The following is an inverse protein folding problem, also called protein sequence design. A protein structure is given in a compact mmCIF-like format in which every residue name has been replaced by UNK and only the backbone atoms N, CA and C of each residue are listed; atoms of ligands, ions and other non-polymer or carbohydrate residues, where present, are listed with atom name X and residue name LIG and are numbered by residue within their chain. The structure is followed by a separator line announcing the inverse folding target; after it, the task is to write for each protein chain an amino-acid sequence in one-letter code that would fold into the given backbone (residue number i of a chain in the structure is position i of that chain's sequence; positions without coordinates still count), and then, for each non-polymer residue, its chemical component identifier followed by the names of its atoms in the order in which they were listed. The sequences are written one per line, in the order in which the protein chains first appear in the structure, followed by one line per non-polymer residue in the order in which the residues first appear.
data_IF_732264493338
#
_entry.id   IF_732264493338
#
_cell.length_a   1.000
_cell.length_b   1.000
_cell.length_c   1.000
_cell.angle_alpha   90.00
_cell.angle_beta   90.00
_cell.angle_gamma   90.00
#
_symmetry.space_group_name_H-M   'P 1'
#
loop_
_entity.id
_entity.type
_entity.pdbx_description
1 polymer ?
#
# COMPACT_ATOMS: atom_id res chain seq x y z
N UNK A 1 35.65 -17.25 6.15
CA UNK A 1 34.61 -16.01 5.50
C UNK A 1 32.93 -16.92 5.82
N UNK A 2 32.25 -16.71 6.16
CA UNK A 2 30.60 -17.22 5.38
C UNK A 2 30.56 -17.40 3.92
N UNK A 3 29.95 -18.55 3.37
CA UNK A 3 29.59 -18.63 1.97
C UNK A 3 28.09 -17.78 2.18
N UNK A 4 28.04 -17.70 1.01
CA UNK A 4 26.85 -16.74 0.77
C UNK A 4 26.07 -17.09 -0.96
N UNK A 5 25.10 -17.69 -1.12
CA UNK A 5 24.46 -17.92 -2.56
C UNK A 5 23.42 -16.68 -2.90
N UNK A 6 23.48 -16.21 -4.24
CA UNK A 6 22.48 -14.98 -4.59
C UNK A 6 21.67 -15.71 -5.69
N UNK A 7 20.54 -16.38 -4.99
CA UNK A 7 19.46 -17.24 -5.94
C UNK A 7 18.72 -16.06 -6.62
N UNK A 8 18.10 -16.21 -7.89
CA UNK A 8 17.30 -14.78 -8.48
C UNK A 8 16.28 -15.74 -8.77
N UNK A 9 15.18 -15.47 -8.03
CA UNK A 9 13.53 -15.53 -8.20
C UNK A 9 13.29 -14.74 -9.34
N UNK A 10 13.01 -15.40 -10.44
CA UNK A 10 12.43 -14.63 -11.58
C UNK A 10 10.61 -14.62 -11.42
N UNK A 11 9.61 -14.71 -12.54
CA UNK A 11 8.23 -14.62 -12.10
C UNK A 11 7.97 -15.83 -13.01
N UNK A 12 8.56 -16.61 -13.31
CA UNK A 12 8.42 -18.03 -13.70
C UNK A 12 9.10 -18.86 -12.75
N UNK A 13 10.52 -18.71 -11.93
CA UNK A 13 11.36 -19.90 -11.53
C UNK A 13 12.09 -18.87 -10.51
N UNK A 14 12.89 -20.18 -9.70
CA UNK A 14 13.56 -19.78 -9.01
C UNK A 14 14.99 -20.32 -9.33
N UNK A 15 15.99 -19.22 -10.20
CA UNK A 15 17.34 -19.44 -10.36
C UNK A 15 18.11 -19.71 -9.66
N UNK A 16 18.91 -21.01 -8.82
CA UNK A 16 19.80 -21.32 -8.58
C UNK A 16 20.98 -20.82 -8.48
N UNK A 17 21.81 -20.09 -7.46
CA UNK A 17 23.13 -20.10 -7.84
C UNK A 17 24.03 -21.17 -6.77
N UNK A 18 24.82 -22.32 -7.46
CA UNK A 18 25.82 -23.23 -7.78
C UNK A 18 27.07 -22.72 -6.92
N UNK A 19 27.20 -21.58 -6.71
CA UNK A 19 28.83 -21.06 -7.12
C UNK A 19 28.65 -20.45 -5.47
N UNK A 20 28.01 -19.49 -5.13
CA UNK A 20 28.62 -18.51 -3.86
C UNK A 20 29.62 -17.69 -4.04
N UNK A 21 29.07 -17.27 -2.89
CA UNK A 21 30.24 -16.13 -2.44
C UNK A 21 30.67 -15.72 -1.12
N UNK A 22 32.04 -15.35 -0.80
CA UNK A 22 32.29 -15.37 0.70
C UNK A 22 32.08 -13.68 1.11
N UNK A 23 31.85 -13.45 1.71
CA UNK A 23 32.09 -12.24 2.09
C UNK A 23 31.84 -12.57 4.06
N UNK A 24 32.23 -11.09 4.69
CA UNK A 24 32.58 -11.12 6.04
C UNK A 24 31.17 -11.60 6.65
N UNK A 25 30.16 -10.59 6.19
CA UNK A 25 28.54 -10.97 7.20
C UNK A 25 27.58 -10.99 5.74
N UNK A 26 26.00 -10.98 6.74
CA UNK A 26 25.14 -11.03 6.05
C UNK A 26 25.23 -9.40 5.13
N UNK A 27 25.67 -8.74 6.14
CA UNK A 27 25.05 -6.98 5.50
C UNK A 27 26.43 -6.73 4.04
N UNK A 28 27.12 -7.14 4.45
CA UNK A 28 28.15 -6.78 3.26
C UNK A 28 27.81 -7.72 1.77
N UNK A 29 26.78 -9.08 1.83
CA UNK A 29 25.84 -9.58 1.04
C UNK A 29 24.99 -8.74 0.36
N UNK A 30 24.51 -8.43 1.40
CA UNK A 30 23.14 -7.78 1.28
C UNK A 30 23.52 -6.29 0.30
N UNK A 31 24.75 -5.57 0.66
CA UNK A 31 24.87 -4.51 0.02
C UNK A 31 25.62 -4.73 -1.37
N UNK A 32 26.28 -5.95 -1.73
CA UNK A 32 26.70 -6.72 -3.01
C UNK A 32 25.73 -7.18 -4.02
N UNK A 33 24.66 -7.45 -3.18
CA UNK A 33 23.10 -7.50 -4.06
C UNK A 33 22.42 -6.07 -4.38
N UNK A 34 22.38 -5.55 -3.27
CA UNK A 34 22.08 -4.28 -3.82
C UNK A 34 22.95 -3.39 -5.17
N UNK A 35 23.85 -3.50 -4.96
CA UNK A 35 24.97 -3.30 -6.25
C UNK A 35 24.79 -3.74 -7.63
N UNK A 36 24.30 -5.48 -7.53
CA UNK A 36 24.13 -5.80 -8.74
C UNK A 36 22.80 -5.57 -9.24
N UNK A 37 21.68 -5.03 -8.36
CA UNK A 37 20.25 -5.13 -8.90
C UNK A 37 20.34 -4.04 -10.06
N UNK A 38 21.15 -2.67 -10.21
CA UNK A 38 20.69 -1.67 -10.95
C UNK A 38 21.19 -2.41 -12.66
N UNK A 39 22.81 -2.91 -12.87
CA UNK A 39 22.86 -3.62 -14.12
C UNK A 39 22.24 -4.86 -14.43
N UNK A 40 21.28 -5.73 -13.39
CA UNK A 40 20.77 -6.71 -14.38
C UNK A 40 19.29 -6.05 -14.38
N UNK A 41 18.61 -5.32 -13.65
CA UNK A 41 17.61 -4.67 -14.00
C UNK A 41 17.71 -3.93 -15.47
N UNK A 42 18.81 -3.17 -15.56
CA UNK A 42 19.28 -2.51 -17.51
C UNK A 42 19.08 -3.73 -18.17
N UNK A 43 19.67 -4.38 -17.59
CA UNK A 43 20.08 -5.82 -18.88
C UNK A 43 18.46 -6.17 -19.06
N UNK A 44 17.55 -6.55 -17.89
CA UNK A 44 16.14 -7.12 -17.84
C UNK A 44 15.50 -6.21 -18.95
N UNK A 45 15.32 -4.79 -18.91
CA UNK A 45 14.58 -3.60 -19.78
C UNK A 45 14.94 -3.94 -21.26
N UNK A 46 16.24 -4.48 -21.25
CA UNK A 46 16.90 -4.70 -23.12
C UNK A 46 16.15 -5.64 -23.43
N UNK A 47 16.02 -6.71 -22.46
CA UNK A 47 15.18 -7.60 -23.08
C UNK A 47 13.67 -7.62 -22.69
N UNK A 48 13.27 -6.64 -22.86
CA UNK A 48 11.65 -5.99 -22.59
C UNK A 48 10.95 -7.41 -21.40
N UNK A 49 11.97 -7.08 -20.40
CA UNK A 49 11.39 -8.16 -19.17
C UNK A 49 11.04 -6.75 -17.49
N UNK A 50 10.28 -7.30 -17.01
CA UNK A 50 10.12 -5.81 -15.97
C UNK A 50 11.03 -6.96 -14.16
N UNK A 51 12.30 -5.62 -14.36
CA UNK A 51 12.49 -5.68 -13.17
C UNK A 51 11.95 -6.00 -11.72
N UNK A 52 10.63 -4.88 -11.71
CA UNK A 52 9.97 -5.32 -10.76
C UNK A 52 9.59 -6.71 -9.95
N UNK A 53 9.64 -7.48 -10.87
CA UNK A 53 9.08 -8.79 -10.76
C UNK A 53 10.59 -9.47 -10.06
N UNK A 54 11.51 -9.79 -9.86
CA UNK A 54 12.38 -10.30 -9.81
C UNK A 54 13.25 -9.91 -8.11
N UNK A 55 13.83 -11.01 -7.38
CA UNK A 55 14.11 -10.64 -6.41
C UNK A 55 15.14 -11.45 -6.44
N UNK A 56 16.11 -11.26 -5.56
CA UNK A 56 17.50 -11.96 -5.11
C UNK A 56 16.96 -12.83 -3.42
N UNK A 57 17.11 -14.49 -3.70
CA UNK A 57 16.88 -14.71 -2.60
C UNK A 57 18.91 -15.33 -1.99
N UNK A 58 18.90 -14.69 -0.84
CA UNK A 58 20.20 -14.58 0.03
C UNK A 58 20.14 -15.96 0.94
N UNK A 59 20.86 -17.07 1.02
CA UNK A 59 21.31 -18.33 1.48
C UNK A 59 22.02 -18.45 2.28
N UNK A 60 22.64 -19.15 3.53
CA UNK A 60 24.03 -19.61 3.77
C UNK A 60 24.74 -21.02 3.47
N UNK A 61 25.29 -21.26 3.55
CA UNK A 61 26.28 -22.60 3.51
C UNK A 61 25.35 -23.95 3.42
N UNK A 62 23.73 -23.72 4.51
CA UNK A 62 22.93 -24.92 4.59
C UNK A 62 21.99 -24.88 4.38
N UNK A 63 21.67 -23.68 3.05
CA UNK A 63 20.57 -23.35 2.50
C UNK A 63 19.57 -22.63 3.28
N UNK A 64 19.94 -21.97 4.36
CA UNK A 64 18.84 -21.34 5.10
C UNK A 64 18.83 -20.11 3.89
N UNK A 65 17.42 -19.50 4.28
CA UNK A 65 16.84 -17.92 3.41
C UNK A 65 17.80 -17.06 4.72
N UNK A 66 18.50 -16.16 4.33
CA UNK A 66 18.99 -15.28 5.27
C UNK A 66 18.33 -13.71 4.76
N UNK A 67 18.36 -13.75 3.66
CA UNK A 67 17.46 -12.27 3.39
C UNK A 67 16.92 -12.27 2.16
N UNK A 68 15.81 -12.12 1.90
CA UNK A 68 15.07 -11.45 0.94
C UNK A 68 15.25 -9.98 0.20
N UNK A 69 15.78 -9.93 -1.38
CA UNK A 69 16.15 -8.46 -2.09
C UNK A 69 15.59 -8.17 -2.84
N UNK A 70 13.95 -7.83 -2.70
CA UNK A 70 13.35 -7.48 -4.14
C UNK A 70 14.08 -6.05 -4.87
N UNK A 71 14.07 -6.10 -6.27
CA UNK A 71 14.84 -5.29 -7.36
C UNK A 71 13.77 -4.03 -7.15
N UNK A 72 12.75 -4.46 -6.77
CA UNK A 72 11.83 -2.58 -6.16
C UNK A 72 12.31 -2.20 -5.32
N UNK A 73 12.93 -2.91 -4.23
CA UNK A 73 13.53 -1.84 -2.55
C UNK A 73 14.76 -1.23 -3.33
N UNK A 74 15.85 -1.49 -3.85
CA UNK A 74 16.89 -1.54 -4.26
C UNK A 74 16.01 0.07 -5.64
N UNK A 75 15.31 -0.32 -6.49
CA UNK A 75 15.12 0.94 -8.02
C UNK A 75 15.06 1.97 -7.28
N UNK A 76 13.62 1.80 -6.34
CA UNK A 76 12.82 2.94 -5.51
C UNK A 76 13.83 3.86 -4.04
N UNK A 77 14.85 3.22 -3.83
CA UNK A 77 15.41 4.07 -3.21
C UNK A 77 16.25 5.41 -4.18
N UNK A 78 16.32 5.49 -5.30
CA UNK A 78 17.05 6.66 -5.77
C UNK A 78 15.82 7.75 -6.16
N UNK A 79 14.38 6.91 -5.90
CA UNK A 79 12.89 7.55 -6.07
C UNK A 79 13.18 8.32 -4.85
N UNK A 80 12.64 9.94 -4.82
CA UNK A 80 12.48 10.76 -4.09
C UNK A 80 11.04 9.74 -3.92
N UNK A 81 10.20 10.14 -2.49
CA UNK A 81 8.83 9.48 -2.68
C UNK A 81 7.87 10.94 -3.64
N UNK A 82 7.23 10.81 -4.58
CA UNK A 82 6.61 11.78 -4.90
C UNK A 82 5.55 12.73 -3.94
N UNK A 83 6.49 13.99 -3.65
CA UNK A 83 5.30 14.57 -3.05
C UNK A 83 4.42 14.64 -3.62
N UNK A 84 3.08 14.58 -3.37
CA UNK A 84 2.03 14.93 -4.21
C UNK A 84 2.03 16.70 -4.41
N UNK A 85 1.99 17.07 -5.73
CA UNK A 85 2.00 18.14 -5.75
C UNK A 85 1.25 19.14 -5.04
N UNK A 86 1.37 20.40 -4.54
CA UNK A 86 0.01 21.14 -3.69
C UNK A 86 -1.08 21.17 -4.38
N UNK A 87 -1.07 21.77 -5.78
CA UNK A 87 -2.60 21.44 -6.61
C UNK A 87 -2.97 20.09 -6.44
N UNK A 88 -2.08 18.82 -6.66
CA UNK A 88 -2.96 17.46 -6.24
C UNK A 88 -3.52 17.35 -4.72
N UNK A 89 -2.85 17.89 -3.68
CA UNK A 89 -3.50 17.96 -2.17
C UNK A 89 -4.98 18.80 -2.02
N UNK A 90 -4.37 20.12 -2.98
CA UNK A 90 -5.68 20.61 -2.97
C UNK A 90 -6.79 20.21 -3.94
N UNK A 91 -6.87 19.59 -4.43
CA UNK A 91 -7.88 19.09 -5.35
C UNK A 91 -8.64 17.76 -4.30
N UNK A 92 -7.41 16.97 -3.47
CA UNK A 92 -8.20 15.86 -2.78
C UNK A 92 -8.95 16.41 -1.29
N UNK A 93 -8.05 17.50 -0.97
CA UNK A 93 -8.70 17.60 0.18
C UNK A 93 -10.39 19.09 -0.02
N UNK A 94 -10.69 19.63 -1.48
CA UNK A 94 -11.43 20.26 -1.64
C UNK A 94 -12.68 18.96 -2.28
N UNK A 95 -12.29 17.81 -2.53
CA UNK A 95 -13.12 17.13 -3.05
C UNK A 95 -13.58 16.48 -1.43
N UNK A 96 -12.62 15.91 -0.89
CA UNK A 96 -13.19 15.48 0.53
C UNK A 96 -14.41 16.73 1.22
N UNK A 97 -14.08 17.81 1.25
CA UNK A 97 -14.71 18.78 2.05
C UNK A 97 -16.18 18.93 1.24
N UNK A 98 -16.42 18.69 -0.04
CA UNK A 98 -17.46 18.90 -0.92
C UNK A 98 -18.20 17.40 -0.19
N UNK A 99 -17.76 16.43 -0.13
CA UNK A 99 -18.18 15.22 0.44
C UNK A 99 -18.86 15.11 1.26
N UNK A 100 -18.23 15.43 2.57
CA UNK A 100 -18.74 16.17 3.63
C UNK A 100 -19.24 17.11 3.75
N UNK A 101 -19.69 18.08 3.36
CA UNK A 101 -20.39 19.59 3.12
C UNK A 101 -21.96 18.46 2.65
N UNK A 102 -21.40 17.56 2.14
CA UNK A 102 -22.86 16.70 1.06
C UNK A 102 -23.57 15.99 1.91
N UNK A 103 -23.07 15.21 3.07
CA UNK A 103 -23.55 14.25 4.39
C UNK A 103 -23.70 15.30 5.38
N UNK A 104 -23.34 16.28 5.64
CA UNK A 104 -23.72 17.00 6.49
C UNK A 104 -25.50 17.57 6.17
N UNK A 105 -25.30 17.98 5.18
CA UNK A 105 -26.86 18.27 4.33
C UNK A 105 -27.72 16.94 4.37
N UNK A 106 -27.67 15.69 4.11
CA UNK A 106 -28.19 15.19 4.16
C UNK A 106 -28.80 14.23 5.36
N UNK A 107 -28.22 14.61 6.68
CA UNK A 107 -27.90 14.75 8.22
C UNK A 107 -29.27 15.46 8.35
N UNK A 108 -29.02 16.46 7.90
CA UNK A 108 -29.83 18.03 8.37
C UNK A 108 -31.46 17.58 7.65
N UNK A 109 -31.53 17.29 6.44
CA UNK A 109 -32.57 17.04 5.19
C UNK A 109 -33.49 16.05 6.63
N UNK A 110 -32.65 14.52 6.80
CA UNK A 110 -32.97 13.22 7.81
C UNK A 110 -33.79 13.83 8.95
N UNK A 111 -32.97 14.75 9.78
CA UNK A 111 -33.46 15.51 10.81
C UNK A 111 -34.78 16.02 11.16
N UNK A 112 -34.63 16.84 9.94
CA UNK A 112 -35.78 18.01 9.83
C UNK A 112 -37.05 17.22 9.49
N UNK A 113 -37.50 16.51 8.72
CA UNK A 113 -37.91 15.24 8.41
C UNK A 113 -38.48 14.04 9.64
N UNK A 114 -37.31 13.78 10.45
CA UNK A 114 -37.75 13.51 11.80
C UNK A 114 -38.75 13.94 12.65
N UNK A 115 -38.06 15.54 12.63
CA UNK A 115 -38.67 16.57 13.85
C UNK A 115 -40.64 16.28 13.19
N UNK A 116 -40.71 16.63 12.22
CA UNK A 116 -41.87 17.06 11.88
C UNK A 116 -42.83 16.07 11.74
N UNK A 117 -42.41 14.12 11.52
CA UNK A 117 -42.48 13.07 11.64
C UNK A 117 -42.78 13.12 13.59
N UNK A 118 -42.07 13.70 13.92
CA UNK A 118 -42.73 13.62 16.04
C UNK A 118 -43.39 14.41 16.18
N UNK A 119 -43.39 15.82 15.66
CA UNK A 119 -44.48 16.25 15.67
C UNK A 119 -45.65 16.42 15.77
N UNK A 120 -45.84 15.44 14.38
CA UNK A 120 -47.23 14.76 13.90
C UNK A 120 -48.07 13.99 15.08
N UNK A 121 -47.02 12.83 15.69
CA UNK A 121 -46.84 11.99 16.56
C UNK A 121 -47.45 12.53 17.59
N UNK A 122 -46.56 13.80 17.91
CA UNK A 122 -47.46 14.33 19.21
C UNK A 122 -48.67 15.12 19.18
N UNK A 123 -48.95 15.30 18.50
CA UNK A 123 -50.36 15.87 17.89
C UNK A 123 -51.60 15.27 17.82
N UNK A 124 -51.36 13.63 17.18
CA UNK A 124 -52.56 12.92 17.32
C UNK A 124 -52.41 12.14 18.17
N UNK A 125 -51.45 11.83 19.34
CA UNK A 125 -51.38 11.29 20.76
C UNK A 125 -52.17 12.25 21.69
N UNK A 126 -51.84 13.35 21.70
CA UNK A 126 -53.15 14.63 22.17
C UNK A 126 -54.40 14.48 21.75
N UNK A 127 -54.69 14.49 20.60
CA UNK A 127 -55.76 14.33 20.11
C UNK A 127 -56.46 12.93 20.55
N UNK A 128 -56.28 11.68 20.59
CA UNK A 128 -56.42 10.75 21.16
C UNK A 128 -56.70 11.17 22.63
N UNK A 129 -56.16 10.83 23.33
CA UNK A 129 -56.13 11.56 24.51
C UNK A 129 -57.39 12.09 25.04
N UNK A 130 -57.69 13.48 24.46
CA UNK A 130 -58.92 14.63 24.60
C UNK A 130 -60.12 13.70 24.27
N UNK A 131 -59.84 12.79 22.58
CA UNK A 131 -61.20 11.89 22.45
C UNK A 131 -61.58 10.70 23.77
N UNK A 132 -60.58 10.41 24.49
CA UNK A 132 -60.53 9.44 25.37
C UNK A 132 -61.44 10.00 26.59
N UNK A 133 -60.88 11.57 26.89
CA UNK A 133 -61.32 12.22 28.65
C UNK A 133 -62.73 12.59 28.25
N UNK A 134 -63.56 12.60 27.20
CA UNK A 134 -64.60 12.85 26.41
C UNK A 134 -65.65 11.66 26.70
#
# INVERSE_FOLDING_TARGET
MPLFYFHLRTPEKLERDDTGLEFSGTEVAYLEACRTVPEMSADLVRRNRNPARYAFEITDAGDRLVMEVPFTEVLDRGRKPAVPSAARLLRTATAEMARTAYLISAIDEERAALQVTLAETRRLLRLSRQVSEA
#
